data_IF_629028145354
#
_entry.id   IF_629028145354
#
_cell.length_a   1.000
_cell.length_b   1.000
_cell.length_c   1.000
_cell.angle_alpha   90.00
_cell.angle_beta   90.00
_cell.angle_gamma   90.00
#
_symmetry.space_group_name_H-M   'P 1'
#
loop_
_entity.id
_entity.type
_entity.pdbx_description
1 polymer ?
#
# COMPACT_ATOMS: atom_id res chain seq x y z
N UNK A 1 3.32 -0.23 20.03
CA UNK A 1 3.75 -0.38 18.97
C UNK A 1 5.03 -0.85 19.42
N UNK A 2 5.91 -0.65 19.88
CA UNK A 2 7.33 -1.37 20.40
C UNK A 2 7.49 -2.48 20.97
N UNK A 3 7.79 -3.56 20.47
CA UNK A 3 8.23 -4.91 21.89
C UNK A 3 9.29 -4.69 22.47
N UNK A 4 8.85 -5.38 23.50
CA UNK A 4 10.19 -4.86 24.70
C UNK A 4 11.05 -5.91 24.53
N UNK A 5 11.47 -6.61 23.60
CA UNK A 5 12.71 -7.42 23.10
C UNK A 5 14.05 -6.51 24.12
N UNK A 6 15.04 -8.15 24.24
CA UNK A 6 16.37 -7.73 24.37
C UNK A 6 17.24 -5.92 24.09
N UNK A 7 17.40 -5.40 24.43
CA UNK A 7 17.69 -3.89 24.56
C UNK A 7 18.89 -3.82 23.65
N UNK A 8 19.82 -4.95 23.30
CA UNK A 8 20.55 -4.35 22.36
C UNK A 8 20.61 -5.05 20.97
N UNK A 9 19.52 -5.82 20.84
CA UNK A 9 19.16 -6.36 19.52
C UNK A 9 18.59 -4.95 18.38
N UNK A 10 19.08 -4.79 17.20
CA UNK A 10 18.95 -3.74 16.25
C UNK A 10 17.02 -3.93 15.87
N UNK A 11 16.95 -2.74 15.84
CA UNK A 11 14.96 -2.19 15.64
C UNK A 11 15.41 -1.27 13.94
N UNK A 12 16.18 -0.31 13.93
CA UNK A 12 16.35 0.40 12.97
C UNK A 12 17.43 1.01 12.49
N UNK A 13 17.80 0.70 10.95
CA UNK A 13 18.93 0.90 10.31
C UNK A 13 18.61 1.89 9.64
N UNK A 14 18.74 3.43 9.58
CA UNK A 14 18.82 4.28 8.44
C UNK A 14 20.28 4.47 7.45
N UNK A 15 19.52 3.56 6.22
CA UNK A 15 20.95 3.52 5.29
C UNK A 15 21.57 4.70 4.72
N UNK A 16 20.80 5.76 4.66
CA UNK A 16 21.01 6.89 4.08
C UNK A 16 22.21 7.48 5.05
N UNK A 17 21.98 7.76 6.14
CA UNK A 17 22.69 8.52 7.32
C UNK A 17 23.53 7.33 7.70
N UNK A 18 23.65 5.95 7.57
CA UNK A 18 24.16 4.80 8.21
C UNK A 18 24.35 5.01 9.55
N UNK A 19 23.27 5.35 9.69
CA UNK A 19 23.00 5.07 11.74
C UNK A 19 22.19 3.78 11.79
N UNK A 20 22.18 3.61 12.76
CA UNK A 20 21.65 1.62 13.56
C UNK A 20 21.38 2.03 14.95
N UNK A 21 20.35 1.62 15.74
CA UNK A 21 19.68 1.95 16.74
C UNK A 21 18.91 0.86 16.95
N UNK A 22 19.09 0.23 18.13
CA UNK A 22 18.89 -0.86 18.98
C UNK A 22 17.62 -0.84 19.68
N UNK A 23 16.43 -1.38 19.84
CA UNK A 23 15.01 -1.53 20.53
C UNK A 23 15.09 -0.25 21.41
N UNK A 24 16.21 -0.68 22.71
CA UNK A 24 15.85 0.50 23.77
C UNK A 24 16.54 1.83 23.18
N UNK A 25 17.44 2.06 21.92
CA UNK A 25 18.19 3.63 21.37
C UNK A 25 16.83 3.52 20.65
N UNK A 26 15.88 3.13 19.98
CA UNK A 26 14.72 3.52 19.49
C UNK A 26 13.75 4.25 20.48
N UNK A 27 13.47 3.21 21.41
CA UNK A 27 12.59 3.38 22.78
C UNK A 27 12.86 4.65 22.98
N UNK A 28 14.16 5.09 23.73
CA UNK A 28 14.72 6.03 24.21
C UNK A 28 14.74 7.57 23.25
N UNK A 29 14.97 7.28 22.20
CA UNK A 29 14.67 8.72 21.38
C UNK A 29 13.40 9.05 21.12
N UNK A 30 12.22 7.84 21.15
CA UNK A 30 11.09 8.01 21.26
C UNK A 30 10.31 8.63 22.44
N UNK A 31 10.90 8.03 23.43
CA UNK A 31 10.84 8.99 24.58
C UNK A 31 10.47 10.14 24.75
N UNK A 32 11.98 10.74 24.51
CA UNK A 32 12.68 12.16 24.53
C UNK A 32 11.81 12.80 23.22
N UNK A 33 11.59 12.36 22.55
CA UNK A 33 10.69 13.33 21.78
C UNK A 33 9.22 13.04 21.17
N UNK A 34 8.89 12.29 22.60
CA UNK A 34 7.69 12.28 22.36
C UNK A 34 7.26 13.80 23.91
N UNK A 35 8.35 13.66 24.86
CA UNK A 35 8.42 14.86 25.94
C UNK A 35 8.53 16.49 24.79
N UNK A 36 9.37 16.24 23.50
CA UNK A 36 8.98 17.81 23.13
C UNK A 36 7.44 18.12 22.33
N UNK A 37 7.06 16.94 22.50
CA UNK A 37 5.49 16.93 21.06
C UNK A 37 4.53 16.93 22.44
N UNK A 38 4.66 16.53 23.62
CA UNK A 38 3.60 16.96 24.48
C UNK A 38 2.63 17.75 24.28
N UNK A 39 2.69 18.62 23.85
CA UNK A 39 1.72 19.54 23.56
C UNK A 39 0.85 19.15 22.47
N UNK A 40 1.12 18.63 21.75
CA UNK A 40 0.46 17.92 20.47
C UNK A 40 -0.56 16.66 20.80
N UNK A 41 -1.06 16.55 22.07
CA UNK A 41 -1.72 15.46 22.97
C UNK A 41 -3.11 16.11 22.43
N UNK A 42 -4.06 14.85 21.11
CA UNK A 42 -5.10 15.30 21.16
C UNK A 42 -5.03 16.27 19.45
N UNK A 43 -4.20 16.13 18.94
CA UNK A 43 -3.82 17.84 18.15
C UNK A 43 -3.59 17.03 16.93
N UNK A 44 -4.08 17.67 15.43
CA UNK A 44 -3.97 16.88 14.29
C UNK A 44 -2.32 17.56 14.10
N UNK A 45 -1.70 16.51 14.17
CA UNK A 45 -0.52 17.02 13.22
C UNK A 45 -0.17 17.01 11.46
N UNK A 46 0.36 17.19 10.45
CA UNK A 46 1.04 16.86 9.79
C UNK A 46 2.35 16.38 9.47
N UNK A 47 2.53 15.23 9.43
CA UNK A 47 3.85 14.86 9.21
C UNK A 47 4.06 14.56 7.80
N UNK A 48 5.42 14.75 7.53
CA UNK A 48 5.88 14.88 6.26
C UNK A 48 6.91 13.39 6.42
N UNK A 49 6.49 12.37 5.88
CA UNK A 49 7.24 10.98 6.04
C UNK A 49 8.28 10.93 5.17
N UNK A 50 9.56 10.08 5.22
CA UNK A 50 10.79 9.31 4.31
C UNK A 50 11.11 8.36 4.83
N UNK A 51 11.45 7.69 4.31
CA UNK A 51 12.38 6.26 4.69
C UNK A 51 13.61 7.16 5.83
N UNK A 52 13.56 7.44 6.74
CA UNK A 52 14.45 7.69 7.22
C UNK A 52 14.27 8.10 8.94
N UNK A 53 15.36 7.89 10.03
CA UNK A 53 14.91 7.39 11.25
C UNK A 53 14.13 8.27 11.85
N UNK A 54 14.66 9.72 11.51
CA UNK A 54 13.55 10.75 12.42
C UNK A 54 12.58 10.69 12.07
N UNK A 55 11.96 10.19 10.65
CA UNK A 55 10.28 10.46 10.51
C UNK A 55 9.70 8.53 11.08
N UNK A 56 10.79 7.85 11.83
CA UNK A 56 10.33 7.10 12.35
C UNK A 56 10.16 7.47 14.03
N UNK A 57 10.84 7.67 14.24
CA UNK A 57 10.91 8.58 15.66
C UNK A 57 9.88 9.62 15.90
N UNK A 58 9.36 10.42 15.14
CA UNK A 58 8.45 11.61 15.59
C UNK A 58 7.16 11.05 14.89
N UNK A 59 6.88 9.91 14.44
CA UNK A 59 5.54 9.33 13.95
C UNK A 59 5.20 8.36 15.17
N UNK A 60 6.23 7.32 15.81
CA UNK A 60 5.88 6.62 17.09
C UNK A 60 6.20 7.83 18.71
N UNK A 61 6.70 8.82 18.39
CA UNK A 61 6.61 9.75 19.45
C UNK A 61 5.01 10.37 19.12
N UNK A 62 4.53 11.11 18.28
CA UNK A 62 3.43 11.47 18.26
C UNK A 62 2.07 10.31 18.37
N UNK A 63 2.17 9.10 18.22
CA UNK A 63 1.13 8.28 18.58
C UNK A 63 1.45 8.24 19.94
N UNK A 64 2.87 7.92 20.58
CA UNK A 64 2.69 7.77 22.27
C UNK A 64 1.95 9.30 22.48
N UNK A 65 2.55 10.25 22.28
CA UNK A 65 1.26 11.49 22.80
C UNK A 65 0.04 11.39 22.26
N UNK A 66 -0.56 10.36 21.85
CA UNK A 66 -2.13 10.57 21.24
C UNK A 66 -2.36 11.67 20.23
N UNK A 67 -1.73 11.98 19.56
CA UNK A 67 -1.78 12.87 18.51
C UNK A 67 -2.85 12.35 17.24
N UNK A 68 -3.28 13.10 16.69
CA UNK A 68 -3.89 12.71 15.54
C UNK A 68 -3.10 13.20 14.20
N UNK A 69 -2.25 12.07 13.76
CA UNK A 69 -1.41 12.33 12.66
C UNK A 69 -1.72 11.65 11.04
N UNK A 70 -1.45 12.74 10.06
CA UNK A 70 -1.45 12.58 9.07
C UNK A 70 -0.30 12.62 8.45
N UNK A 71 -0.03 11.10 7.70
CA UNK A 71 1.00 10.25 7.13
C UNK A 71 1.01 11.05 6.00
N UNK A 72 1.75 11.75 4.94
CA UNK A 72 2.00 12.64 3.99
C UNK A 72 3.68 12.51 3.42
N UNK A 73 3.59 12.31 1.98
CA UNK A 73 5.20 12.38 1.62
C UNK A 73 5.77 13.83 1.82
N UNK A 74 7.23 13.56 2.73
CA UNK A 74 7.70 14.86 3.13
C UNK A 74 8.04 15.71 1.55
N UNK A 75 8.20 15.30 0.33
CA UNK A 75 8.41 16.16 -0.76
C UNK A 75 6.75 16.31 -1.74
N UNK A 76 5.58 16.55 -0.54
CA UNK A 76 4.98 17.17 -1.17
C UNK A 76 4.80 18.78 -1.45
N UNK A 77 4.47 19.07 -2.41
CA UNK A 77 4.27 20.34 -3.10
C UNK A 77 3.76 21.42 -2.03
N UNK A 78 4.62 22.37 -2.07
CA UNK A 78 3.79 23.48 -0.81
C UNK A 78 2.68 24.23 -1.32
N UNK A 79 2.25 24.37 -2.77
CA UNK A 79 0.59 24.95 -2.86
C UNK A 79 -0.24 23.52 -2.26
N UNK A 80 0.16 22.46 -2.56
CA UNK A 80 -0.72 21.42 -2.32
C UNK A 80 -1.12 21.05 -0.21
N UNK A 81 0.00 21.52 0.04
CA UNK A 81 0.47 21.27 1.27
C UNK A 81 -0.28 22.56 2.03
N UNK A 82 -0.36 23.55 1.75
CA UNK A 82 -1.47 24.91 1.55
C UNK A 82 -2.57 24.59 1.49
N UNK A 83 -2.97 23.82 0.38
CA UNK A 83 -4.65 23.44 0.06
C UNK A 83 -5.38 22.68 1.22
N UNK A 84 -3.87 21.55 2.03
CA UNK A 84 -4.66 20.59 2.88
C UNK A 84 -4.13 21.12 4.21
N UNK A 85 -3.80 21.88 4.59
CA UNK A 85 -3.60 23.48 6.02
C UNK A 85 -5.05 23.82 5.58
N UNK A 86 -5.64 24.34 4.60
CA UNK A 86 -6.35 25.04 4.90
C UNK A 86 -7.81 24.83 4.98
N UNK A 87 -7.72 23.41 4.13
CA UNK A 87 -9.04 22.56 5.01
C UNK A 87 -9.35 22.09 5.93
N UNK A 88 -7.98 21.31 6.91
CA UNK A 88 -7.84 20.13 7.76
C UNK A 88 -7.31 21.13 9.15
N UNK A 89 -6.92 22.49 8.79
CA UNK A 89 -6.61 23.31 9.62
C UNK A 89 -5.39 22.51 11.31
N UNK A 90 -4.31 21.73 11.16
CA UNK A 90 -3.94 20.98 11.68
C UNK A 90 -3.23 22.11 12.93
N UNK A 91 -2.43 21.68 13.80
CA UNK A 91 -1.96 22.11 14.88
C UNK A 91 -0.02 22.26 15.10
N UNK A 92 -0.05 21.35 14.00
CA UNK A 92 1.50 21.14 13.74
C UNK A 92 1.62 20.55 12.38
N UNK A 93 2.76 21.38 11.50
CA UNK A 93 3.21 20.66 10.23
C UNK A 93 4.93 20.07 10.61
N UNK A 94 5.23 19.05 10.12
CA UNK A 94 6.80 18.41 10.78
C UNK A 94 6.86 17.67 9.46
N UNK A 95 8.27 17.96 9.35
CA UNK A 95 9.17 16.77 8.55
C UNK A 95 9.11 17.02 6.94
N UNK A 96 8.62 18.30 6.74
CA UNK A 96 8.74 18.41 4.80
C UNK A 96 9.91 19.01 4.72
N UNK A 97 9.87 18.42 3.32
CA UNK A 97 11.36 19.25 2.68
C UNK A 97 11.10 21.49 2.07
N UNK A 98 9.46 21.32 1.95
CA UNK A 98 9.08 22.75 1.14
C UNK A 98 8.71 23.27 2.16
N UNK A 99 8.76 22.82 3.75
CA UNK A 99 8.26 23.98 4.30
C UNK A 99 8.89 23.92 5.73
N UNK A 100 8.98 24.91 6.56
CA UNK A 100 10.01 24.43 8.07
C UNK A 100 9.14 24.24 9.11
N UNK A 101 9.46 22.82 9.84
CA UNK A 101 8.68 23.17 11.16
C UNK A 101 7.82 23.96 11.86
N UNK A 102 6.48 23.52 12.05
CA UNK A 102 5.66 24.77 12.22
C UNK A 102 4.92 24.40 13.63
N UNK A 103 4.45 24.75 14.23
CA UNK A 103 3.94 24.35 15.29
C UNK A 103 2.85 25.79 15.63
N UNK A 104 1.36 25.88 15.75
CA UNK A 104 0.68 26.88 16.41
C UNK A 104 -0.04 26.62 17.65
N UNK A 105 0.45 27.53 18.90
CA UNK A 105 -0.24 27.73 19.75
C UNK A 105 -1.58 28.57 19.76
N UNK A 106 -2.59 27.60 18.87
CA UNK A 106 -3.83 28.55 19.31
C UNK A 106 -4.59 28.27 20.15
N UNK A 107 -5.66 28.45 21.06
CA UNK A 107 -6.68 28.00 21.93
C UNK A 107 -7.05 25.98 21.12
N UNK A 108 -7.30 25.49 22.31
CA UNK A 108 -6.60 24.08 21.87
C UNK A 108 -8.60 23.95 21.32
N UNK A 109 -8.59 23.27 19.93
CA UNK A 109 -9.61 23.24 19.62
C UNK A 109 -10.25 21.99 20.34
N UNK A 110 -11.75 21.43 20.87
CA UNK A 110 -11.59 19.96 20.75
C UNK A 110 -10.97 19.01 20.42
N UNK A 111 -10.75 18.00 21.88
CA UNK A 111 -9.09 17.27 21.66
C UNK A 111 -9.85 15.87 20.55
N UNK A 112 -9.14 15.99 19.46
CA UNK A 112 -9.27 14.83 18.69
C UNK A 112 -8.71 13.24 19.18
N UNK A 113 -9.42 12.29 18.46
CA UNK A 113 -9.63 10.71 19.08
C UNK A 113 -8.15 10.57 18.39
N UNK A 114 -7.08 9.80 19.31
CA UNK A 114 -5.84 9.56 18.38
C UNK A 114 -6.38 8.57 17.02
N UNK A 115 -5.52 9.00 16.03
CA UNK A 115 -5.87 8.30 14.63
C UNK A 115 -4.62 8.28 13.63
N UNK A 116 -4.53 7.70 13.02
CA UNK A 116 -3.52 7.85 11.80
C UNK A 116 -4.38 7.91 10.44
N UNK A 117 -4.24 9.20 9.67
CA UNK A 117 -4.57 9.90 8.73
C UNK A 117 -3.56 9.04 7.26
N UNK A 118 -4.09 8.45 6.67
CA UNK A 118 -3.65 7.99 5.40
C UNK A 118 -4.40 8.73 4.39
N UNK A 119 -3.53 9.09 3.41
CA UNK A 119 -4.39 10.12 2.15
C UNK A 119 -4.50 8.65 0.84
N UNK A 120 -5.81 8.61 0.50
CA UNK A 120 -6.06 8.38 -0.32
C UNK A 120 -6.50 8.88 -2.01
N UNK A 121 -5.31 8.04 -3.03
CA UNK A 121 -5.62 8.92 -4.13
C UNK A 121 -7.12 9.01 -4.91
N UNK A 122 -7.69 10.04 -4.44
CA UNK A 122 -9.09 10.68 -4.43
C UNK A 122 -8.93 11.66 -6.44
N UNK A 123 -9.52 10.72 -7.31
CA UNK A 123 -9.64 11.72 -8.13
C UNK A 123 -10.09 13.10 -8.11
N UNK A 124 -10.70 13.59 -7.29
CA UNK A 124 -11.19 15.05 -7.24
C UNK A 124 -10.11 16.04 -6.46
N UNK A 125 -9.20 16.10 -6.51
CA UNK A 125 -8.39 17.62 -6.10
C UNK A 125 -8.57 17.88 -4.74
N UNK A 126 -9.65 17.36 -3.84
CA UNK A 126 -9.44 17.71 -2.34
C UNK A 126 -8.80 16.56 -1.32
N UNK A 127 -8.01 16.15 -0.60
CA UNK A 127 -7.28 14.97 -0.01
C UNK A 127 -8.37 14.78 0.42
N UNK A 128 -8.97 13.26 1.01
CA UNK A 128 -9.30 12.84 1.60
C UNK A 128 -8.58 11.40 1.68
N UNK A 129 -8.73 11.67 3.48
CA UNK A 129 -7.98 10.58 4.59
C UNK A 129 -8.72 9.49 4.83
N UNK A 130 -8.20 8.10 4.59
CA UNK A 130 -8.92 6.88 5.70
C UNK A 130 -8.56 7.04 7.50
N UNK A 131 -9.18 7.09 8.18
CA UNK A 131 -9.13 7.64 9.62
C UNK A 131 -8.34 5.90 10.60
N UNK A 132 -7.76 5.80 10.96
CA UNK A 132 -7.16 4.53 11.36
C UNK A 132 -6.91 4.52 12.89
N UNK A 133 -7.39 3.34 13.89
CA UNK A 133 -7.52 3.90 15.32
C UNK A 133 -5.38 2.91 15.65
N UNK A 134 -4.70 3.72 16.08
CA UNK A 134 -3.86 2.63 16.71
C UNK A 134 -3.82 1.52 16.97
N UNK A 135 -4.84 1.39 17.82
CA UNK A 135 -5.24 -0.42 18.47
C UNK A 135 -5.58 -0.94 16.78
N UNK A 136 -6.18 -0.88 15.92
CA UNK A 136 -6.03 -1.04 14.66
C UNK A 136 -5.12 -1.95 13.75
N UNK A 137 -4.28 -0.50 13.91
CA UNK A 137 -2.89 -0.57 13.15
C UNK A 137 -1.89 -1.54 14.12
N UNK A 138 -2.19 -1.34 15.22
CA UNK A 138 -1.23 -2.64 16.44
C UNK A 138 -2.01 -4.21 15.76
N UNK A 139 -3.50 -4.36 15.79
CA UNK A 139 -4.02 -5.00 15.73
C UNK A 139 -3.93 -6.09 14.31
N UNK A 140 -3.63 -5.24 13.12
CA UNK A 140 -3.22 -5.41 11.55
C UNK A 140 -1.80 -5.87 11.85
N UNK A 141 -1.16 -5.29 12.68
CA UNK A 141 0.62 -5.81 12.68
C UNK A 141 0.89 -7.08 13.17
N UNK A 142 0.17 -7.87 14.58
CA UNK A 142 0.01 -9.15 15.18
C UNK A 142 -0.66 -9.96 13.94
N UNK A 143 -1.79 -9.63 12.95
CA UNK A 143 -2.08 -10.57 12.12
C UNK A 143 -1.28 -10.75 11.31
N UNK A 144 -0.40 -9.83 10.72
CA UNK A 144 0.38 -9.98 9.72
C UNK A 144 1.85 -10.81 10.23
N UNK A 145 1.95 -10.29 11.40
CA UNK A 145 3.14 -11.41 12.18
C UNK A 145 2.74 -13.15 12.15
N UNK A 146 1.32 -13.41 12.43
CA UNK A 146 1.08 -14.33 12.85
C UNK A 146 0.68 -15.01 11.32
N UNK A 147 -0.04 -14.28 10.31
CA UNK A 147 -0.36 -15.48 9.10
C UNK A 147 0.93 -15.38 8.01
N UNK A 148 2.19 -14.51 8.44
CA UNK A 148 3.60 -14.52 7.38
C UNK A 148 4.55 -15.36 8.28
N UNK A 149 3.82 -15.46 9.32
CA UNK A 149 5.05 -16.52 10.44
C UNK A 149 6.31 -15.86 10.65
N UNK A 150 5.98 -14.37 10.87
CA UNK A 150 7.27 -13.41 11.14
C UNK A 150 7.95 -13.53 12.33
N UNK A 151 9.09 -13.39 12.15
CA UNK A 151 9.97 -13.55 13.56
C UNK A 151 11.31 -12.37 14.07
N UNK A 152 11.54 -12.77 15.65
CA UNK A 152 12.99 -11.66 15.68
C UNK A 152 14.05 -11.82 14.69
N UNK A 153 14.11 -12.57 14.04
CA UNK A 153 15.29 -12.87 13.37
C UNK A 153 14.59 -11.95 11.90
N UNK A 154 14.06 -11.53 11.33
CA UNK A 154 13.82 -11.12 10.46
C UNK A 154 14.27 -9.57 10.28
N UNK A 155 14.28 -9.00 8.88
CA UNK A 155 14.57 -7.75 8.65
C UNK A 155 14.37 -7.58 7.07
N UNK A 156 13.59 -6.34 7.49
CA UNK A 156 12.79 -5.80 6.12
C UNK A 156 13.79 -4.87 5.72
N UNK A 157 14.12 -5.08 4.11
CA UNK A 157 14.45 -3.09 3.71
C UNK A 157 12.67 -2.60 3.41
N UNK A 158 13.00 -1.05 4.03
CA UNK A 158 11.60 -0.59 3.85
C UNK A 158 11.73 0.59 2.61
N UNK A 159 11.55 -0.10 1.52
CA UNK A 159 11.77 0.83 0.51
C UNK A 159 10.48 1.48 -0.26
N UNK A 160 9.80 1.12 0.39
CA UNK A 160 8.21 0.93 0.38
C UNK A 160 7.69 2.68 0.84
N UNK A 161 6.86 3.41 0.57
CA UNK A 161 6.75 5.19 1.14
C UNK A 161 6.10 4.62 2.52
N UNK A 162 6.37 5.57 3.25
CA UNK A 162 5.56 5.32 4.66
C UNK A 162 4.37 5.75 4.84
N UNK A 163 3.83 6.86 3.99
CA UNK A 163 3.02 7.15 3.93
C UNK A 163 1.75 6.38 2.89
N UNK A 164 2.04 4.81 2.42
CA UNK A 164 1.30 3.98 2.38
C UNK A 164 0.42 3.09 3.38
N UNK A 165 -0.33 2.71 3.34
CA UNK A 165 -0.33 1.75 4.35
C UNK A 165 0.56 0.52 3.88
N UNK A 166 0.74 -0.16 3.08
CA UNK A 166 1.44 -1.01 2.95
C UNK A 166 3.31 -0.98 3.40
N UNK A 167 3.56 0.26 3.42
CA UNK A 167 4.92 0.33 3.92
C UNK A 167 4.53 0.62 5.49
N UNK A 168 4.18 1.40 5.95
CA UNK A 168 3.51 1.57 7.32
C UNK A 168 3.42 0.16 7.82
N UNK A 169 2.38 -0.76 7.40
CA UNK A 169 2.35 -2.14 7.98
C UNK A 169 3.46 -3.23 8.11
N UNK A 170 4.54 -2.71 7.24
CA UNK A 170 5.50 -3.68 6.69
C UNK A 170 6.45 -3.04 8.25
N UNK A 171 6.48 -1.27 8.34
CA UNK A 171 7.53 -1.10 9.51
C UNK A 171 6.45 -1.59 10.68
N UNK A 172 5.56 -0.92 10.73
CA UNK A 172 5.12 -1.77 12.16
C UNK A 172 4.70 -2.88 12.44
N UNK A 173 4.78 -4.03 11.87
CA UNK A 173 4.86 -5.48 12.24
C UNK A 173 6.25 -6.16 11.76
N UNK A 174 7.09 -6.11 11.81
CA UNK A 174 8.72 -5.58 11.98
C UNK A 174 8.85 -5.08 13.53
N UNK A 175 8.15 -4.11 13.81
CA UNK A 175 8.89 -3.50 14.94
C UNK A 175 7.73 -4.02 15.78
N UNK A 176 6.42 -4.40 16.04
CA UNK A 176 6.29 -5.18 16.82
C UNK A 176 6.52 -6.80 17.55
N UNK A 177 7.69 -7.19 15.84
CA UNK A 177 7.98 -8.97 16.16
C UNK A 177 8.92 -8.87 16.94
N UNK A 178 9.36 -7.79 17.22
CA UNK A 178 11.19 -7.30 17.61
C UNK A 178 11.69 -7.65 16.66
N UNK A 179 11.43 -7.86 15.36
CA UNK A 179 12.36 -7.65 14.02
C UNK A 179 13.01 -6.54 13.70
N UNK A 180 13.97 -6.39 12.80
CA UNK A 180 14.53 -5.03 12.19
C UNK A 180 13.99 -4.49 10.78
N UNK A 181 14.10 -3.22 10.73
CA UNK A 181 14.00 -2.55 9.82
C UNK A 181 15.04 -2.15 8.93
N UNK A 182 15.36 -1.65 7.45
CA UNK A 182 16.25 -1.02 6.74
C UNK A 182 15.68 0.00 6.37
N UNK A 183 15.76 1.57 6.67
CA UNK A 183 15.22 2.01 5.39
C UNK A 183 16.16 2.44 4.73
N UNK A 184 15.88 2.86 3.47
CA UNK A 184 16.27 3.22 2.06
C UNK A 184 15.62 3.98 1.39
N UNK A 185 16.50 4.44 0.65
CA UNK A 185 16.10 5.51 -0.34
C UNK A 185 16.51 5.20 -2.13
N UNK A 186 17.26 3.92 -1.98
CA UNK A 186 17.90 3.33 -3.36
C UNK A 186 16.38 2.82 -3.95
N UNK A 187 16.77 3.30 -5.17
CA UNK A 187 15.35 2.48 -6.46
C UNK A 187 16.32 1.35 -6.46
N UNK A 188 15.06 0.47 -7.01
CA UNK A 188 15.47 -0.96 -7.76
C UNK A 188 15.74 -0.82 -8.55
N UNK A 189 16.08 0.18 -9.63
CA UNK A 189 16.47 -0.17 -10.85
C UNK A 189 17.93 0.35 -10.76
N UNK A 190 18.63 0.43 -8.66
CA UNK A 190 20.14 0.96 -9.53
C UNK A 190 21.11 -0.58 -8.79
N UNK A 191 22.28 -0.72 -9.27
CA UNK A 191 23.02 -1.39 -8.59
C UNK A 191 23.09 -2.08 -6.85
N UNK A 192 23.34 -0.40 -6.16
CA UNK A 192 23.02 -0.27 -4.72
C UNK A 192 22.13 -1.34 -4.43
N UNK A 193 20.77 -1.12 -5.02
CA UNK A 193 19.68 -1.92 -4.04
C UNK A 193 20.42 -3.72 -3.45
N UNK A 194 20.43 -4.33 -5.07
CA UNK A 194 21.76 -5.56 -4.63
C UNK A 194 22.41 -5.49 -3.33
N UNK A 195 23.33 -4.68 -3.59
CA UNK A 195 24.37 -4.55 -2.65
C UNK A 195 24.05 -4.17 -1.29
N UNK A 196 22.80 -3.44 -1.01
CA UNK A 196 22.26 -3.08 0.37
C UNK A 196 21.40 -4.37 1.03
N UNK A 197 20.93 -5.65 -0.14
CA UNK A 197 20.20 -6.47 0.50
C UNK A 197 20.91 -7.10 0.92
N UNK A 198 22.29 -7.38 0.85
CA UNK A 198 24.05 -8.33 1.38
C UNK A 198 24.26 -7.92 2.17
N UNK A 199 25.15 -5.82 2.09
CA UNK A 199 24.96 -5.45 3.01
C UNK A 199 24.67 -5.67 4.74
N UNK A 200 23.45 -5.48 4.38
CA UNK A 200 22.51 -5.26 5.82
C UNK A 200 21.54 -6.55 5.75
N UNK A 201 22.11 -7.72 5.63
CA UNK A 201 21.27 -8.65 5.46
C UNK A 201 19.92 -9.14 5.97
N UNK A 202 19.34 -8.51 4.35
CA UNK A 202 17.64 -8.04 4.29
C UNK A 202 17.01 -10.05 4.30
N UNK A 203 16.43 -10.44 5.12
CA UNK A 203 15.50 -11.16 4.91
C UNK A 203 14.15 -11.33 4.23
N UNK A 204 13.55 -10.04 3.81
CA UNK A 204 11.94 -9.52 3.85
C UNK A 204 12.57 -8.41 3.09
N UNK A 205 11.85 -8.86 1.41
CA UNK A 205 11.73 -7.95 0.66
C UNK A 205 10.47 -7.29 -0.12
N UNK A 206 9.69 -6.37 1.09
CA UNK A 206 8.76 -5.84 0.57
C UNK A 206 8.17 -5.18 -0.99
N UNK A 207 7.49 -5.83 -1.56
CA UNK A 207 6.83 -5.59 -3.02
C UNK A 207 5.84 -4.76 -3.54
N UNK A 208 5.85 -4.45 -4.07
CA UNK A 208 4.33 -3.83 -5.30
C UNK A 208 4.92 -4.58 -7.00
N UNK A 209 3.57 -4.50 -7.49
CA UNK A 209 3.95 -5.60 -9.03
C UNK A 209 5.10 -4.78 -9.58
N UNK A 210 5.07 -3.29 -9.66
CA UNK A 210 5.94 -1.95 -10.28
C UNK A 210 7.27 -2.94 -9.70
N UNK A 211 7.47 -2.90 -8.55
CA UNK A 211 9.08 -3.30 -8.19
C UNK A 211 9.43 -4.62 -8.43
N UNK A 212 8.46 -5.38 -8.39
CA UNK A 212 8.33 -7.03 -9.27
C UNK A 212 8.93 -7.02 -10.61
N UNK A 213 8.42 -6.19 -11.11
CA UNK A 213 9.54 -5.74 -12.57
C UNK A 213 10.54 -5.12 -12.57
N UNK A 214 10.85 -4.22 -12.09
CA UNK A 214 12.34 -3.62 -12.04
C UNK A 214 13.29 -4.73 -11.30
N UNK A 215 12.42 -5.67 -10.43
CA UNK A 215 13.61 -6.82 -9.70
C UNK A 215 14.05 -8.38 -11.15
N UNK A 216 13.02 -8.08 -12.13
CA UNK A 216 12.72 -8.99 -13.21
C UNK A 216 14.21 -8.52 -14.31
N UNK A 217 13.92 -6.78 -14.27
CA UNK A 217 14.20 -5.97 -15.35
C UNK A 217 16.15 -6.56 -15.03
N UNK A 218 16.14 -5.76 -13.49
CA UNK A 218 17.83 -5.99 -13.04
C UNK A 218 18.37 -7.29 -12.66
N UNK A 219 17.44 -8.52 -12.46
CA UNK A 219 17.95 -9.93 -12.78
C UNK A 219 18.19 -10.52 -11.24
N UNK A 220 17.63 -9.10 -9.94
CA UNK A 220 17.94 -9.05 -8.55
C UNK A 220 18.17 -11.16 -8.26
N UNK A 221 16.85 -11.41 -8.46
CA UNK A 221 17.31 -13.06 -7.81
C UNK A 221 17.95 -14.06 -8.90
N UNK A 222 19.13 -13.21 -9.33
CA UNK A 222 19.87 -14.29 -10.03
C UNK A 222 21.01 -13.75 -9.30
N UNK A 223 21.39 -12.43 -8.63
CA UNK A 223 22.38 -12.51 -7.34
C UNK A 223 22.42 -13.10 -6.55
N UNK A 224 23.83 -13.02 -5.93
CA UNK A 224 23.83 -13.50 -4.63
C UNK A 224 23.42 -12.70 -3.54
N UNK A 225 22.05 -13.61 -2.66
CA UNK A 225 21.13 -12.82 -1.93
C UNK A 225 20.96 -13.85 -0.49
N UNK A 226 22.21 -14.25 -0.05
CA UNK A 226 22.48 -15.36 0.78
C UNK A 226 21.58 -15.19 2.60
N UNK A 227 20.69 -14.05 2.54
CA UNK A 227 20.00 -13.82 3.79
C UNK A 227 18.22 -13.50 3.35
N UNK A 228 18.30 -13.59 2.32
CA UNK A 228 16.97 -13.51 2.01
C UNK A 228 16.02 -14.72 2.15
N UNK A 229 15.26 -14.42 2.57
CA UNK A 229 14.23 -15.79 2.84
C UNK A 229 12.90 -15.39 2.25
N UNK A 230 12.26 -14.30 2.52
CA UNK A 230 11.26 -13.70 1.71
C UNK A 230 10.93 -12.90 0.76
N UNK A 231 9.76 -13.05 -0.23
CA UNK A 231 9.32 -11.61 -1.10
C UNK A 231 8.00 -11.65 -0.93
N UNK A 232 7.52 -10.47 -0.25
CA UNK A 232 6.04 -10.32 -0.14
C UNK A 232 5.51 -9.45 -1.18
N UNK A 233 4.49 -9.47 -2.09
CA UNK A 233 4.06 -8.40 -2.78
C UNK A 233 2.28 -8.24 -2.38
N UNK A 234 1.98 -6.92 -2.56
CA UNK A 234 0.37 -6.76 -2.42
C UNK A 234 0.32 -5.29 -3.07
N UNK A 235 -0.70 -4.44 -3.37
CA UNK A 235 -0.64 -3.18 -3.86
C UNK A 235 -1.18 -3.30 -5.38
N UNK A 236 -1.64 -4.24 -5.57
CA UNK A 236 -2.06 -4.52 -7.50
C UNK A 236 -1.90 -5.85 -7.09
N UNK A 237 -2.83 -6.44 -8.45
CA UNK A 237 -2.65 -7.61 -9.03
C UNK A 237 -1.18 -7.38 -9.65
N UNK A 238 -0.73 -9.08 -9.51
CA UNK A 238 0.52 -9.41 -10.25
C UNK A 238 0.47 -10.07 -11.51
N UNK A 239 1.15 -9.82 -12.72
CA UNK A 239 0.69 -10.22 -13.80
C UNK A 239 1.14 -11.78 -14.00
N UNK A 240 0.15 -12.70 -14.50
CA UNK A 240 0.49 -13.75 -14.26
C UNK A 240 2.15 -14.38 -15.15
N UNK A 241 2.31 -13.73 -16.83
CA UNK A 241 3.81 -13.64 -16.73
C UNK A 241 5.12 -13.51 -16.25
N UNK A 242 4.82 -12.28 -15.28
CA UNK A 242 5.85 -12.17 -14.21
C UNK A 242 6.26 -13.10 -13.43
N UNK A 243 4.87 -13.61 -12.93
CA UNK A 243 4.85 -14.71 -11.78
C UNK A 243 5.62 -16.01 -12.10
N UNK A 244 5.27 -16.03 -13.31
CA UNK A 244 6.21 -17.29 -14.11
C UNK A 244 7.83 -17.62 -14.06
N UNK A 245 8.15 -16.02 -14.12
CA UNK A 245 9.47 -16.35 -14.94
C UNK A 245 10.45 -15.94 -13.21
N UNK A 246 9.58 -15.44 -11.89
CA UNK A 246 9.74 -15.14 -11.01
C UNK A 246 10.32 -16.41 -10.25
N UNK A 247 8.78 -16.78 -10.20
CA UNK A 247 8.51 -17.93 -9.04
C UNK A 247 9.53 -19.20 -9.02
N UNK A 248 10.02 -19.60 -10.12
CA UNK A 248 11.25 -20.38 -10.14
C UNK A 248 12.33 -20.04 -9.73
N UNK A 249 12.65 -18.74 -10.33
CA UNK A 249 13.87 -18.17 -9.81
C UNK A 249 13.61 -18.06 -7.94
N UNK A 250 13.16 -18.08 -6.95
CA UNK A 250 12.91 -17.63 -5.84
C UNK A 250 12.65 -19.12 -5.02
N UNK A 251 12.47 -20.08 -6.18
CA UNK A 251 12.51 -21.52 -5.04
C UNK A 251 13.71 -22.09 -5.08
N UNK A 252 14.17 -21.92 -6.50
CA UNK A 252 15.57 -22.78 -6.68
C UNK A 252 16.59 -21.95 -5.41
N UNK A 253 16.34 -20.75 -4.61
CA UNK A 253 16.91 -20.46 -3.86
C UNK A 253 16.34 -20.62 -2.11
N UNK A 254 15.13 -21.55 -2.23
CA UNK A 254 14.11 -21.20 -0.78
C UNK A 254 14.07 -20.30 -0.22
N UNK A 255 13.90 -19.18 -1.45
CA UNK A 255 12.85 -17.88 -0.86
C UNK A 255 11.35 -17.95 -1.13
N UNK A 256 10.56 -18.13 -0.23
CA UNK A 256 9.31 -17.96 -0.16
C UNK A 256 8.53 -16.51 -0.93
N UNK A 257 7.96 -16.81 -2.07
CA UNK A 257 6.67 -15.84 -2.35
C UNK A 257 5.58 -15.70 -1.61
N UNK A 258 4.73 -14.40 -0.69
CA UNK A 258 4.07 -14.35 -0.30
C UNK A 258 3.02 -13.49 -1.29
N UNK A 259 1.85 -14.07 -1.55
CA UNK A 259 0.79 -13.06 -2.50
C UNK A 259 -0.14 -12.46 -1.33
N UNK A 260 -0.40 -11.27 -0.95
CA UNK A 260 -1.00 -10.58 -0.08
C UNK A 260 -2.24 -9.59 -0.84
N UNK A 261 -2.97 -9.24 -0.28
CA UNK A 261 -4.37 -8.75 -0.35
C UNK A 261 -4.48 -7.43 1.11
N UNK A 262 -4.82 -6.55 -0.03
CA UNK A 262 -5.44 -5.20 1.41
C UNK A 262 -5.26 -4.12 0.74
N UNK A 263 -6.30 -3.21 1.64
CA UNK A 263 -6.28 -1.75 1.39
C UNK A 263 -6.33 -0.83 2.26
N UNK A 264 -5.69 0.44 2.52
CA UNK A 264 -5.96 1.57 3.29
C UNK A 264 -6.88 1.49 4.49
N UNK A 265 -7.90 0.96 3.95
CA UNK A 265 -9.59 0.84 4.77
C UNK A 265 -9.06 -0.05 5.96
N UNK A 266 -8.54 -1.32 5.71
CA UNK A 266 -8.59 -2.21 6.09
C UNK A 266 -6.70 -2.22 6.44
N UNK A 267 -6.13 -0.56 7.65
CA UNK A 267 -5.26 -1.25 8.03
C UNK A 267 -3.88 -1.63 7.15
N UNK A 268 -4.11 -2.41 6.19
CA UNK A 268 -3.17 -2.50 4.93
C UNK A 268 -2.93 -3.90 4.47
N UNK A 269 -3.69 -4.72 5.13
CA UNK A 269 -3.63 -6.08 4.90
C UNK A 269 -4.79 -6.92 5.95
N UNK A 270 -5.52 -7.91 4.49
CA UNK A 270 -6.82 -8.75 4.45
C UNK A 270 -6.11 -10.06 4.75
N UNK A 271 -5.86 -10.69 3.52
CA UNK A 271 -5.14 -11.90 3.47
C UNK A 271 -3.49 -12.08 2.67
N UNK A 272 -3.35 -13.19 2.53
CA UNK A 272 -2.12 -13.63 2.95
C UNK A 272 -1.85 -14.99 2.15
N UNK A 273 -1.30 -15.31 0.67
CA UNK A 273 -1.31 -16.98 0.29
C UNK A 273 -0.17 -17.09 0.56
N UNK A 274 0.15 -18.57 1.43
CA UNK A 274 1.21 -18.69 1.95
C UNK A 274 2.09 -19.32 0.96
N UNK A 275 3.76 -19.47 1.09
CA UNK A 275 4.48 -19.60 -0.27
C UNK A 275 4.12 -21.31 -0.47
N UNK A 276 4.05 -21.77 0.25
CA UNK A 276 3.96 -23.78 -0.42
C UNK A 276 2.75 -23.78 -0.78
N UNK A 277 1.68 -22.65 -1.32
CA UNK A 277 0.54 -22.58 -1.97
C UNK A 277 0.34 -22.29 -3.02
N UNK A 278 1.33 -21.39 -3.25
CA UNK A 278 1.56 -20.60 -4.19
C UNK A 278 1.14 -20.81 -5.73
N UNK A 279 1.91 -21.76 -5.86
CA UNK A 279 2.14 -22.17 -7.30
C UNK A 279 0.78 -23.36 -8.02
N UNK A 280 0.24 -23.78 -6.42
CA UNK A 280 -1.15 -24.29 -7.15
C UNK A 280 -2.04 -23.25 -7.21
N UNK A 281 -2.13 -22.33 -6.49
CA UNK A 281 -3.02 -21.23 -6.25
C UNK A 281 -2.57 -19.84 -6.96
N UNK A 282 -2.17 -19.88 -8.20
CA UNK A 282 -1.56 -18.20 -8.97
C UNK A 282 -2.76 -17.75 -9.03
N UNK A 283 -2.68 -16.43 -8.90
CA UNK A 283 -3.66 -15.40 -8.56
C UNK A 283 -4.61 -15.50 -7.37
N UNK A 284 -4.51 -16.25 -6.41
CA UNK A 284 -5.36 -16.06 -5.47
C UNK A 284 -4.52 -14.74 -4.61
N UNK A 285 -5.44 -14.52 -3.50
CA UNK A 285 -4.48 -13.85 -2.63
C UNK A 285 -4.66 -14.28 -0.92
N UNK A 286 -5.09 -15.66 -1.45
CA UNK A 286 -4.97 -16.37 -0.04
C UNK A 286 -5.97 -16.59 0.87
N UNK A 287 -5.44 -16.95 2.46
CA UNK A 287 -7.01 -16.95 3.06
C UNK A 287 -6.66 -15.60 4.36
N UNK A 288 -7.86 -15.39 4.57
CA UNK A 288 -7.88 -14.00 5.58
C UNK A 288 -7.19 -14.55 6.79
N UNK A 289 -6.04 -13.12 6.95
CA UNK A 289 -5.74 -13.30 8.10
C UNK A 289 -6.18 -13.43 9.49
N UNK A 290 -5.59 -14.47 10.56
CA UNK A 290 -6.36 -14.62 11.58
C UNK A 290 -7.09 -13.19 12.60
N UNK A 291 -8.06 -13.61 12.55
CA UNK A 291 -8.71 -12.34 13.36
C UNK A 291 -9.49 -11.61 12.37
N UNK A 292 -9.23 -11.72 10.59
CA UNK A 292 -10.69 -11.14 9.94
C UNK A 292 -11.21 -12.26 9.24
N UNK A 293 -12.48 -11.63 9.41
CA UNK A 293 -13.30 -12.46 8.37
C UNK A 293 -14.03 -11.97 7.37
N UNK A 294 -13.77 -12.78 6.43
CA UNK A 294 -13.81 -12.11 4.71
C UNK A 294 -15.22 -12.85 4.09
N UNK A 295 -15.95 -11.91 3.47
CA UNK A 295 -17.66 -13.12 3.19
C UNK A 295 -17.65 -11.92 1.32
N UNK A 296 -18.63 -13.09 0.65
CA UNK A 296 -18.66 -12.17 -0.59
C UNK A 296 -20.48 -11.77 -0.22
N UNK A 297 -20.53 -10.71 -0.45
CA UNK A 297 -22.26 -10.13 -0.51
C UNK A 297 -22.56 -10.48 -1.71
N UNK A 298 -23.69 -10.71 -1.96
CA UNK A 298 -24.76 -11.14 -3.29
C UNK A 298 -23.61 -11.67 -4.39
N UNK A 299 -23.35 -13.21 -3.79
CA UNK A 299 -22.67 -13.52 -5.25
C UNK A 299 -23.61 -14.31 -6.17
N UNK A 300 -22.71 -14.11 -7.29
CA UNK A 300 -23.27 -14.93 -8.63
C UNK A 300 -23.25 -16.91 -8.54
N UNK A 301 -23.79 -16.66 -9.72
CA UNK A 301 -23.55 -18.68 -9.96
C UNK A 301 -22.54 -18.98 -9.87
N UNK A 302 -21.33 -18.49 -9.84
CA UNK A 302 -20.18 -18.50 -9.96
C UNK A 302 -19.36 -18.28 -8.82
N UNK A 303 -19.95 -17.91 -7.45
CA UNK A 303 -19.33 -17.65 -6.21
C UNK A 303 -19.06 -16.05 -6.51
N UNK A 304 -19.44 -15.68 -7.61
CA UNK A 304 -18.26 -13.86 -7.72
C UNK A 304 -19.84 -12.82 -6.96
N UNK A 305 -19.41 -11.89 -5.97
CA UNK A 305 -20.19 -10.92 -5.21
C UNK A 305 -18.98 -9.78 -4.83
N UNK A 306 -19.53 -9.06 -3.93
CA UNK A 306 -18.95 -8.26 -3.70
C UNK A 306 -17.95 -8.47 -2.24
N UNK A 307 -16.91 -8.14 -2.05
CA UNK A 307 -15.77 -8.30 -1.17
C UNK A 307 -15.84 -7.53 0.44
N UNK A 308 -16.57 -8.30 1.10
CA UNK A 308 -17.00 -7.82 2.46
C UNK A 308 -15.91 -8.41 3.85
N UNK A 309 -15.29 -7.16 4.81
CA UNK A 309 -14.12 -7.25 5.44
C UNK A 309 -14.65 -7.03 6.68
N UNK A 310 -14.59 -7.69 7.73
CA UNK A 310 -14.86 -7.47 9.16
C UNK A 310 -13.64 -7.87 10.04
N UNK A 311 -12.49 -6.63 10.82
CA UNK A 311 -11.74 -6.55 11.61
C UNK A 311 -11.37 -5.77 12.69
N UNK A 312 -10.66 -5.97 13.36
CA UNK A 312 -10.27 -4.54 14.23
C UNK A 312 -8.99 -3.39 13.71
N UNK A 313 -8.59 -4.23 12.02
CA UNK A 313 -7.94 -3.06 11.15
C UNK A 313 -9.08 -2.25 10.21
N UNK A 314 -10.62 -2.11 10.19
CA UNK A 314 -11.32 -1.51 9.61
C UNK A 314 -10.97 -0.11 10.48
N UNK A 315 -11.33 0.82 9.22
CA UNK A 315 -11.05 2.44 9.44
C UNK A 315 -12.32 2.69 10.32
N UNK A 316 -11.98 3.71 10.79
CA UNK A 316 -12.79 4.59 11.42
C UNK A 316 -14.03 5.26 10.85
N UNK A 317 -13.58 5.23 9.42
CA UNK A 317 -14.72 6.10 8.02
C UNK A 317 -13.04 7.04 7.34
N UNK A 318 -13.69 7.72 6.56
CA UNK A 318 -13.25 8.68 6.10
C UNK A 318 -13.31 9.92 6.58
N UNK A 319 -11.98 11.34 6.23
CA UNK A 319 -12.27 12.60 6.53
C UNK A 319 -12.34 13.07 5.11
N UNK A 320 -13.14 14.24 4.85
CA UNK A 320 -12.77 15.32 3.84
C UNK A 320 -12.80 16.74 4.16
N UNK A 321 -12.67 16.72 5.71
CA UNK A 321 -12.45 18.47 6.31
C UNK A 321 -12.12 17.63 7.82
N UNK A 322 -11.55 18.98 8.74
CA UNK A 322 -11.37 18.77 10.09
C UNK A 322 -12.54 18.22 10.66
N UNK A 323 -13.95 18.84 9.91
CA UNK A 323 -15.28 18.43 11.18
C UNK A 323 -15.31 16.90 11.06
N UNK A 324 -14.92 16.38 10.26
CA UNK A 324 -14.81 14.60 10.25
C UNK A 324 -14.25 14.04 10.90
N UNK A 325 -13.15 14.46 11.47
CA UNK A 325 -11.66 13.75 12.37
C UNK A 325 -12.53 13.40 14.10
N UNK A 326 -13.58 13.92 14.37
CA UNK A 326 -14.41 14.09 15.37
C UNK A 326 -15.31 12.75 15.69
N UNK A 327 -15.61 12.77 14.07
CA UNK A 327 -16.81 11.66 14.34
C UNK A 327 -17.11 10.66 14.47
N UNK A 328 -16.31 9.45 15.02
CA UNK A 328 -16.60 8.33 16.07
C UNK A 328 -15.01 7.24 16.12
N UNK A 329 -15.35 6.88 16.95
CA UNK A 329 -14.21 6.21 17.65
C UNK A 329 -14.08 4.14 17.99
N UNK A 330 -15.32 4.01 16.63
CA UNK A 330 -15.28 2.86 16.75
C UNK A 330 -15.06 2.64 15.47
N UNK A 331 -13.91 1.56 14.87
CA UNK A 331 -14.06 0.94 13.51
C UNK A 331 -15.33 0.44 12.73
N UNK A 332 -15.05 0.38 11.71
CA UNK A 332 -16.38 -0.05 10.92
C UNK A 332 -16.60 -1.77 11.06
N UNK A 333 -18.01 -1.82 11.31
CA UNK A 333 -18.34 -3.40 11.18
C UNK A 333 -18.41 -4.37 10.24
N UNK A 334 -18.74 -3.79 9.52
CA UNK A 334 -18.58 -4.10 8.25
C UNK A 334 -17.86 -3.35 7.37
N UNK A 335 -16.62 -3.78 5.72
CA UNK A 335 -16.11 -2.91 5.10
C UNK A 335 -16.55 -3.88 3.50
N UNK A 336 -17.31 -2.56 3.11
CA UNK A 336 -17.21 -2.90 1.63
C UNK A 336 -15.91 -2.60 0.97
N UNK A 337 -15.24 -3.43 0.60
CA UNK A 337 -13.91 -3.29 -0.24
C UNK A 337 -13.87 -2.55 -0.58
N UNK A 338 -15.14 -2.58 -1.83
CA UNK A 338 -15.14 -2.09 -3.72
C UNK A 338 -14.80 -3.09 -4.57
N UNK A 339 -14.32 -3.92 -3.92
CA UNK A 339 -13.19 -5.16 -5.11
C UNK A 339 -14.82 -6.24 -4.94
N UNK A 340 -14.80 -7.17 -6.00
CA UNK A 340 -15.65 -8.01 -6.71
C UNK A 340 -14.11 -9.68 -6.48
N UNK A 341 -14.88 -10.43 -5.74
CA UNK A 341 -14.02 -11.54 -5.58
C UNK A 341 -14.91 -12.76 -5.40
N UNK A 342 -14.40 -13.72 -4.89
CA UNK A 342 -15.31 -15.25 -4.59
C UNK A 342 -14.24 -15.95 -3.58
N UNK A 343 -14.96 -16.83 -2.99
CA UNK A 343 -13.85 -17.83 -2.00
C UNK A 343 -14.24 -19.06 -2.58
N UNK A 344 -13.16 -19.40 -2.46
CA UNK A 344 -12.95 -21.26 -3.01
C UNK A 344 -13.45 -22.33 -1.78
N UNK A 345 -13.28 -23.59 -2.10
CA UNK A 345 -13.65 -24.25 -1.47
C UNK A 345 -13.06 -24.58 -0.20
N UNK A 346 -11.91 -24.20 0.07
CA UNK A 346 -10.37 -24.09 0.89
C UNK A 346 -10.45 -23.06 1.22
N UNK A 347 -11.53 -21.96 1.11
CA UNK A 347 -11.49 -20.25 2.07
C UNK A 347 -10.43 -19.68 1.25
N UNK A 348 -9.76 -19.96 -0.03
CA UNK A 348 -9.05 -18.69 -0.15
C UNK A 348 -9.81 -17.94 -1.15
N UNK A 349 -9.06 -16.27 -1.00
CA UNK A 349 -9.68 -15.57 -1.50
C UNK A 349 -9.53 -15.16 -3.37
N UNK A 350 -10.11 -15.16 -4.13
CA UNK A 350 -9.63 -14.83 -5.71
C UNK A 350 -10.40 -13.74 -6.08
N UNK A 351 -9.24 -12.76 -6.21
CA UNK A 351 -10.47 -11.44 -6.68
C UNK A 351 -10.40 -11.15 -8.01
N UNK A 352 -11.45 -10.60 -8.20
CA UNK A 352 -11.66 -10.86 -9.95
C UNK A 352 -11.52 -9.40 -10.72
N UNK A 353 -11.52 -8.36 -9.73
CA UNK A 353 -11.62 -6.91 -10.16
C UNK A 353 -12.14 -6.18 -9.09
N UNK A 354 -12.43 -4.29 -9.86
CA UNK A 354 -12.49 -3.51 -9.24
C UNK A 354 -14.31 -3.11 -9.27
N UNK A 355 -15.51 -3.21 -8.46
CA UNK A 355 -16.93 -2.74 -8.94
C UNK A 355 -16.60 -1.33 -9.37
N UNK A 356 -15.83 -0.68 -8.65
CA UNK A 356 -16.25 0.70 -9.79
C UNK A 356 -15.18 1.22 -11.13
N UNK A 357 -14.47 0.16 -11.71
CA UNK A 357 -14.01 -0.25 -12.88
C UNK A 357 -14.75 -0.89 -13.61
N UNK A 358 -16.32 -0.81 -13.94
CA UNK A 358 -17.09 -0.95 -14.90
C UNK A 358 -17.45 -0.04 -16.01
N UNK A 359 -17.17 -0.88 -17.04
CA UNK A 359 -17.58 0.32 -18.21
C UNK A 359 -19.10 -0.53 -18.76
N UNK A 360 -20.45 0.53 -19.19
CA UNK A 360 -21.16 0.00 -20.28
C UNK A 360 -21.03 0.01 -21.64
N UNK A 361 -21.15 -1.21 -21.62
CA UNK A 361 -20.92 -1.27 -23.74
C UNK A 361 -21.96 -1.85 -24.24
N UNK A 362 -22.75 -1.16 -25.07
CA UNK A 362 -24.94 -1.74 -25.45
C UNK A 362 -25.29 -2.26 -24.45
N UNK A 363 -24.98 -1.77 -22.85
CA UNK A 363 -25.53 -2.37 -21.52
C UNK A 363 -25.36 -3.04 -21.00
N UNK A 364 -23.95 -4.11 -21.86
CA UNK A 364 -23.34 -4.41 -21.14
C UNK A 364 -22.59 -4.10 -19.95
N UNK A 365 -22.23 -5.14 -18.82
CA UNK A 365 -21.31 -4.59 -17.73
C UNK A 365 -19.70 -4.89 -18.03
N UNK A 366 -18.60 -4.40 -18.53
CA UNK A 366 -17.62 -5.23 -18.80
C UNK A 366 -16.43 -4.51 -17.38
N UNK A 367 -15.72 -5.24 -16.85
CA UNK A 367 -14.61 -4.98 -15.96
C UNK A 367 -13.78 -4.62 -16.88
N UNK A 368 -13.18 -3.20 -16.72
CA UNK A 368 -11.88 -2.77 -16.86
C UNK A 368 -10.92 -3.07 -16.94
N UNK A 369 -10.54 -4.60 -15.71
CA UNK A 369 -9.58 -5.18 -15.04
C UNK A 369 -9.37 -6.08 -16.02
N UNK A 370 -10.82 -7.25 -16.37
CA UNK A 370 -10.79 -7.97 -17.21
C UNK A 370 -10.43 -8.07 -18.43
N UNK A 371 -10.98 -6.68 -19.32
CA UNK A 371 -10.14 -6.18 -20.15
C UNK A 371 -8.62 -5.67 -20.64
N UNK A 372 -8.19 -5.18 -19.56
CA UNK A 372 -6.55 -5.20 -19.44
C UNK A 372 -5.91 -6.30 -19.66
N UNK A 373 -6.35 -7.26 -18.32
CA UNK A 373 -6.00 -9.12 -18.64
C UNK A 373 -5.49 -9.28 -19.83
N UNK A 374 -7.28 -9.25 -20.52
CA UNK A 374 -6.97 -9.91 -21.82
C UNK A 374 -6.83 -9.02 -22.93
N UNK A 375 -6.39 -7.92 -23.06
CA UNK A 375 -5.73 -6.87 -24.22
C UNK A 375 -4.35 -7.01 -23.54
N UNK A 376 -3.97 -7.52 -22.32
CA UNK A 376 -1.96 -7.30 -22.32
C UNK A 376 -1.40 -8.20 -23.17
N UNK A 377 -1.35 -9.13 -24.04
CA UNK A 377 -0.87 -10.16 -25.05
C UNK A 377 -0.97 -8.87 -26.22
N UNK A 378 -2.20 -8.13 -26.47
CA UNK A 378 -1.96 -7.26 -27.43
C UNK A 378 -1.33 -5.56 -27.65
N UNK A 379 -0.76 -6.25 -26.17
CA UNK A 379 -0.23 -4.78 -25.71
C UNK A 379 -0.47 -3.12 -25.54
N UNK A 380 -2.16 -3.66 -24.92
CA UNK A 380 -2.71 -2.73 -24.07
C UNK A 380 -2.05 -2.57 -22.67
N UNK A 381 -2.01 -1.60 -22.16
CA UNK A 381 -1.41 -1.36 -20.70
C UNK A 381 -2.03 -0.62 -19.31
N UNK A 382 -3.12 -0.11 -20.20
CA UNK A 382 -4.72 0.44 -19.43
C UNK A 382 -5.81 0.92 -19.89
N UNK A 383 -7.00 0.52 -19.19
CA UNK A 383 -8.07 1.08 -19.94
C UNK A 383 -9.09 1.81 -19.05
N UNK A 384 -9.83 2.58 -19.40
CA UNK A 384 -10.97 3.43 -18.52
C UNK A 384 -11.89 3.46 -19.15
N UNK A 385 -13.12 3.47 -18.90
CA UNK A 385 -14.63 3.50 -19.33
C UNK A 385 -14.46 4.99 -19.85
N UNK A 386 -15.62 5.07 -21.05
CA UNK A 386 -15.87 6.18 -21.92
C UNK A 386 -17.54 6.26 -21.93
N UNK A 387 -18.35 7.34 -22.12
CA UNK A 387 -19.22 7.48 -22.46
C UNK A 387 -20.40 6.33 -23.01
N UNK A 388 -20.14 5.98 -23.71
CA UNK A 388 -20.63 4.38 -24.75
C UNK A 388 -19.15 3.43 -25.23
N UNK A 389 -18.63 3.11 -24.13
CA UNK A 389 -17.26 2.11 -24.40
C UNK A 389 -16.52 2.33 -23.52
N UNK A 390 -15.15 1.94 -24.24
CA UNK A 390 -13.80 2.17 -23.56
C UNK A 390 -12.56 2.62 -24.36
N UNK A 391 -12.02 3.46 -23.82
CA UNK A 391 -10.40 4.05 -23.80
C UNK A 391 -9.39 2.99 -23.31
N UNK A 392 -8.49 2.30 -24.24
CA UNK A 392 -7.46 1.95 -24.05
C UNK A 392 -6.07 2.05 -24.65
N UNK A 393 -5.20 2.21 -23.05
CA UNK A 393 -3.80 3.00 -23.79
C UNK A 393 -3.07 1.95 -23.61
N UNK A 394 -2.45 1.74 -24.79
CA UNK A 394 -0.92 1.28 -25.31
C UNK A 394 0.23 2.34 -25.32
N UNK A 395 1.63 1.30 -25.53
CA UNK A 395 2.94 2.03 -25.29
C UNK A 395 3.46 1.87 -26.60
N UNK A 396 2.79 0.95 -27.68
CA UNK A 396 3.13 0.88 -28.96
C UNK A 396 1.97 1.33 -29.76
N UNK A 397 2.59 1.47 -31.28
CA UNK A 397 1.69 1.70 -32.34
C UNK A 397 1.18 0.61 -33.28
N UNK A 398 0.96 -0.28 -32.89
CA UNK A 398 0.94 -1.50 -33.70
C UNK A 398 -0.65 -1.99 -33.00
N UNK A 399 -1.27 -1.19 -32.17
CA UNK A 399 -2.91 -1.92 -31.63
C UNK A 399 -3.44 -0.93 -32.65
N UNK A 400 -4.72 -1.69 -32.95
CA UNK A 400 -5.55 -1.32 -33.89
C UNK A 400 -7.00 -1.61 -32.95
N UNK A 401 -8.08 -0.36 -33.01
CA UNK A 401 -9.38 -0.62 -32.44
C UNK A 401 -9.93 -2.45 -32.78
N UNK A 402 -9.51 -2.54 -34.07
CA UNK A 402 -10.44 -3.94 -35.22
C UNK A 402 -9.41 -5.06 -34.42
N UNK A 403 -8.65 -4.87 -33.98
CA UNK A 403 -7.36 -5.92 -33.85
C UNK A 403 -8.33 -6.03 -32.22
N UNK A 404 -8.44 -5.46 -31.41
CA UNK A 404 -8.99 -5.26 -30.09
C UNK A 404 -10.72 -5.80 -30.15
N UNK A 405 -10.91 -5.58 -31.21
CA UNK A 405 -12.74 -6.09 -31.86
C UNK A 405 -12.67 -7.69 -31.52
N UNK A 406 -11.34 -8.36 -32.63
CA UNK A 406 -11.17 -9.97 -32.69
C UNK A 406 -11.37 -10.29 -31.12
N UNK A 407 -10.45 -9.94 -30.73
CA UNK A 407 -10.21 -10.28 -28.97
C UNK A 407 -11.43 -10.24 -28.02
N UNK A 408 -12.19 -9.40 -27.86
CA UNK A 408 -12.91 -9.08 -26.97
C UNK A 408 -13.94 -9.20 -27.45
N UNK A 409 -14.60 -9.25 -28.79
CA UNK A 409 -16.10 -9.16 -29.37
C UNK A 409 -16.94 -8.23 -29.13
N UNK A 410 -16.17 -7.03 -28.86
CA UNK A 410 -17.04 -5.67 -28.90
C UNK A 410 -16.89 -5.21 -30.03
N UNK A 411 -18.16 -4.44 -30.47
CA UNK A 411 -17.58 -3.53 -32.06
C UNK A 411 -16.39 -2.67 -31.63
N UNK A 412 -15.76 -2.51 -32.68
CA UNK A 412 -14.15 -1.68 -32.78
C UNK A 412 -14.92 -0.04 -32.85
N UNK A 413 -15.82 0.10 -32.61
CA UNK A 413 -16.45 1.77 -32.48
C UNK A 413 -16.44 2.00 -31.07
N UNK A 414 -16.71 0.85 -30.75
CA UNK A 414 -16.61 1.33 -28.54
C UNK A 414 -15.30 1.32 -28.04
N UNK A 415 -14.65 1.04 -28.68
CA UNK A 415 -12.93 1.01 -28.33
C UNK A 415 -12.21 2.06 -28.85
N UNK A 416 -11.67 3.00 -28.27
CA UNK A 416 -10.84 4.27 -28.39
C UNK A 416 -9.44 3.30 -28.82
N UNK A 417 -8.76 3.81 -29.04
CA UNK A 417 -7.10 3.33 -28.71
C UNK A 417 -6.40 4.49 -28.78
N UNK A 418 -5.68 4.67 -27.34
CA UNK A 418 -4.53 5.99 -27.20
C UNK A 418 -3.30 5.52 -27.31
N UNK A 419 -2.36 5.84 -28.11
CA UNK A 419 -1.34 5.19 -27.94
C UNK A 419 -0.27 6.67 -26.59
N UNK A 420 0.53 6.17 -25.68
CA UNK A 420 1.18 7.03 -25.30
C UNK A 420 2.59 6.47 -24.85
N UNK A 421 3.45 7.51 -24.38
CA UNK A 421 4.60 7.21 -24.48
C UNK A 421 5.15 6.37 -23.50
N UNK A 422 4.53 6.73 -22.09
CA UNK A 422 4.31 5.84 -21.09
C UNK A 422 2.91 5.40 -20.21
N UNK A 423 2.85 4.71 -19.60
CA UNK A 423 1.44 5.02 -18.80
C UNK A 423 1.78 5.63 -17.77
N UNK A 424 0.70 6.58 -17.35
CA UNK A 424 1.03 7.47 -15.59
C UNK A 424 0.94 6.19 -14.75
N UNK A 425 1.77 6.84 -13.86
CA UNK A 425 1.88 5.73 -12.49
C UNK A 425 1.78 6.60 -11.21
N UNK A 426 0.94 6.37 -10.13
CA UNK A 426 1.23 7.19 -8.72
C UNK A 426 2.69 7.15 -8.62
N UNK A 427 2.52 8.23 -7.04
CA UNK A 427 4.32 7.99 -6.28
C UNK A 427 3.97 6.56 -5.49
N UNK A 428 2.81 5.79 -5.45
CA UNK A 428 3.14 4.00 -5.23
C UNK A 428 2.97 3.12 -6.19
N UNK A 429 3.48 3.88 -7.37
CA UNK A 429 3.82 2.96 -8.43
C UNK A 429 2.85 2.18 -9.41
N UNK A 430 1.18 2.76 -8.65
CA UNK A 430 0.43 1.87 -9.45
C UNK A 430 -0.07 2.97 -10.54
N UNK A 431 -0.79 2.27 -11.41
CA UNK A 431 -1.48 3.01 -12.74
C UNK A 431 -2.28 4.49 -12.23
N UNK A 432 -1.97 5.24 -12.57
CA UNK A 432 -2.91 6.31 -12.29
C UNK A 432 -4.18 6.94 -13.44
N UNK A 433 -5.46 6.31 -12.75
CA UNK A 433 -5.95 6.22 -14.17
C UNK A 433 -6.91 7.67 -13.87
N UNK A 434 -7.10 7.84 -12.50
CA UNK A 434 -7.93 9.74 -12.84
C UNK A 434 -6.69 10.20 -14.10
N UNK A 435 -5.18 10.38 -13.60
CA UNK A 435 -4.90 11.00 -15.20
C UNK A 435 -5.12 10.23 -16.83
N UNK A 436 -5.19 9.34 -16.73
CA UNK A 436 -5.84 8.47 -17.94
C UNK A 436 -7.12 8.69 -18.21
N UNK A 437 -8.03 9.01 -17.48
CA UNK A 437 -9.60 9.26 -17.85
C UNK A 437 -9.70 10.79 -18.30
N UNK A 438 -8.45 11.94 -17.58
CA UNK A 438 -8.50 13.27 -18.11
C UNK A 438 -8.05 13.26 -19.60
N UNK A 439 -7.16 11.99 -19.85
CA UNK A 439 -6.23 11.85 -21.65
C UNK A 439 -7.10 11.18 -22.02
N UNK A 440 -7.70 10.47 -21.72
CA UNK A 440 -8.84 10.60 -22.76
C UNK A 440 -10.64 11.34 -22.89
N UNK A 441 -11.16 12.10 -22.10
CA UNK A 441 -12.10 12.96 -22.07
C UNK A 441 -11.33 14.34 -22.84
N UNK A 442 -10.23 14.93 -23.08
CA UNK A 442 -9.25 15.70 -23.99
C UNK A 442 -9.59 15.64 -25.11
#
# INVERSE_FOLDING_TARGET
MLHSRSDDAVALIDAGEKRQLTHAQLEKAVAERADEFAGLTGRLTFLGVRPAATSVIDLLALLRVRATVALLDAATPDERLTTWRDGYLPEAVLGFDTSPDVSWAGPPAAPLPESVLIPTSGSTGSPKFVRLCESGLAANAAQIIAGTRMGEGDRALVHLPLYFSYGLSVLTSHLLAGASVVLSTVSATRPQFAEQLAEYSITCLPSVPFSLEMYRRTRLFTRDLPDLRSVTTSGGPVPPGLITEIAPLLQERGIGFWAMYGQTEASGRISVLPPEEFRSAIGSVGYPLPGVRVWIQEPDTNGVGEVHVSGPGNMLGYATSRADLGATDQPLADLDTGDAGRLDAGGRLWLTGRRKRIAKIYGARVSLDDVEAQLAEHGVRAAVADSDGITVFTETDSVSARDLERAMGFPARSIRVFNIQAVPRTPSGKIDYGRLTELAGG
#
